data_IF_278008651027
#
_entry.id   IF_278008651027
#
_cell.length_a   1.000
_cell.length_b   1.000
_cell.length_c   1.000
_cell.angle_alpha   90.00
_cell.angle_beta   90.00
_cell.angle_gamma   90.00
#
_symmetry.space_group_name_H-M   'P 1'
#
loop_
_entity.id
_entity.type
_entity.pdbx_description
1 polymer ?
#
# COMPACT_ATOMS: atom_id res chain seq x y z
N UNK A 1 46.13 -20.83 11.34
CA UNK A 1 44.96 -20.47 12.86
C UNK A 1 43.81 -19.88 12.19
N UNK A 2 42.74 -19.91 12.32
CA UNK A 2 42.12 -18.82 12.03
C UNK A 2 41.19 -18.05 13.47
N UNK A 3 41.09 -16.39 13.36
CA UNK A 3 41.11 -16.25 15.16
C UNK A 3 39.33 -16.55 15.31
N UNK A 4 39.45 -17.58 16.90
CA UNK A 4 38.08 -17.39 16.43
C UNK A 4 37.22 -16.59 17.21
N UNK A 5 37.94 -15.75 17.33
CA UNK A 5 36.98 -14.11 17.55
C UNK A 5 36.25 -13.76 15.83
N UNK A 6 36.82 -14.11 14.99
CA UNK A 6 36.12 -13.12 13.87
C UNK A 6 35.17 -14.43 12.91
N UNK A 7 35.25 -15.20 13.74
CA UNK A 7 33.62 -16.00 13.18
C UNK A 7 32.42 -15.48 14.00
N UNK A 8 32.93 -15.73 15.07
CA UNK A 8 32.05 -14.76 16.39
C UNK A 8 31.47 -13.06 15.80
N UNK A 9 32.50 -12.49 15.56
CA UNK A 9 31.80 -11.78 14.72
C UNK A 9 31.05 -11.18 13.43
N UNK A 10 31.22 -12.24 12.82
CA UNK A 10 30.88 -12.25 11.62
C UNK A 10 29.33 -12.78 11.54
N UNK A 11 28.95 -13.87 12.56
CA UNK A 11 28.02 -14.88 13.04
C UNK A 11 27.05 -13.45 13.75
N UNK A 12 27.38 -12.45 14.43
CA UNK A 12 26.78 -11.42 15.29
C UNK A 12 26.52 -10.45 14.23
N UNK A 13 27.15 -10.03 13.66
CA UNK A 13 27.07 -9.02 12.54
C UNK A 13 25.77 -9.68 11.26
N UNK A 14 25.99 -11.13 10.88
CA UNK A 14 25.14 -11.70 10.27
C UNK A 14 23.57 -11.88 10.77
N UNK A 15 23.44 -11.84 12.49
CA UNK A 15 22.18 -12.37 12.93
C UNK A 15 21.94 -10.60 12.96
N UNK A 16 22.04 -9.71 13.17
CA UNK A 16 22.12 -8.29 12.80
C UNK A 16 21.44 -8.05 12.02
N UNK A 17 22.17 -8.16 10.74
CA UNK A 17 21.48 -7.89 9.28
C UNK A 17 20.71 -8.95 8.84
N UNK A 18 20.20 -9.80 9.10
CA UNK A 18 19.39 -10.86 9.30
C UNK A 18 17.86 -10.34 9.96
N UNK A 19 18.36 -9.58 11.35
CA UNK A 19 17.26 -9.16 12.00
C UNK A 19 16.99 -7.62 11.68
N UNK A 20 18.00 -7.54 10.79
CA UNK A 20 16.84 -6.09 9.51
C UNK A 20 16.36 -6.34 8.30
N UNK A 21 16.42 -7.44 8.05
CA UNK A 21 15.71 -7.71 6.83
C UNK A 21 14.30 -7.79 7.13
N UNK A 22 13.32 -6.47 6.49
CA UNK A 22 12.33 -5.93 7.20
C UNK A 22 11.17 -7.49 6.05
N UNK A 23 10.57 -8.04 7.03
CA UNK A 23 9.73 -8.78 6.08
C UNK A 23 8.61 -7.81 5.38
N UNK A 24 8.28 -8.08 3.66
CA UNK A 24 7.41 -7.05 3.50
C UNK A 24 6.79 -8.16 2.02
N UNK A 25 5.44 -7.83 2.44
CA UNK A 25 4.13 -8.92 1.25
C UNK A 25 3.21 -6.84 0.83
N UNK A 26 3.36 -7.28 -0.26
CA UNK A 26 2.94 -6.74 -1.31
C UNK A 26 1.53 -7.18 -1.99
N UNK A 27 0.52 -6.45 -2.07
CA UNK A 27 -0.92 -6.34 -2.83
C UNK A 27 -1.37 -5.45 -3.64
N UNK A 28 -2.56 -5.56 -4.30
CA UNK A 28 -2.84 -4.99 -5.73
C UNK A 28 -4.47 -4.82 -5.50
N UNK A 29 -4.96 -4.12 -5.10
CA UNK A 29 -6.70 -4.20 -5.17
C UNK A 29 -7.31 -2.94 -5.82
N UNK A 30 -8.63 -3.13 -6.84
CA UNK A 30 -8.95 -1.80 -7.14
C UNK A 30 -9.21 -0.67 -5.93
N UNK A 31 -9.67 0.48 -6.26
CA UNK A 31 -10.00 1.51 -5.16
C UNK A 31 -11.70 1.57 -5.40
N UNK A 32 -12.19 2.13 -4.28
CA UNK A 32 -13.87 1.58 -4.36
C UNK A 32 -14.62 -0.09 -3.75
N UNK A 33 -13.32 -0.78 -3.59
CA UNK A 33 -13.35 -1.99 -3.22
C UNK A 33 -14.41 -2.01 -1.84
N UNK A 34 -14.83 -3.05 -1.89
CA UNK A 34 -16.37 -3.42 -0.97
C UNK A 34 -15.65 -3.35 0.56
N UNK A 35 -16.11 -2.74 1.92
CA UNK A 35 -15.70 -2.87 3.02
C UNK A 35 -16.16 -4.51 3.21
N UNK A 36 -14.94 -4.89 4.25
CA UNK A 36 -14.72 -6.23 4.47
C UNK A 36 -14.43 -7.49 3.03
N UNK A 37 -13.74 -6.55 2.37
CA UNK A 37 -13.61 -7.50 1.01
C UNK A 37 -11.87 -7.97 1.50
N UNK A 38 -11.48 -8.97 1.08
CA UNK A 38 -10.10 -9.87 1.73
C UNK A 38 -8.91 -8.96 0.62
N UNK A 39 -8.10 -8.04 0.50
CA UNK A 39 -7.11 -7.81 0.01
C UNK A 39 -6.07 -8.83 -0.41
N UNK A 40 -5.54 -9.52 0.61
CA UNK A 40 -4.84 -10.52 0.45
C UNK A 40 -4.72 -11.61 1.62
N UNK A 41 -3.43 -12.23 1.85
CA UNK A 41 -3.40 -13.16 3.06
C UNK A 41 -1.60 -12.88 2.92
N UNK A 42 -1.31 -12.17 4.42
CA UNK A 42 -0.01 -12.42 4.59
C UNK A 42 0.95 -13.22 4.74
N UNK A 43 0.00 -14.62 5.50
CA UNK A 43 1.00 -15.82 5.24
C UNK A 43 1.24 -16.59 4.03
N UNK A 44 0.13 -16.13 2.87
CA UNK A 44 0.56 -16.68 1.69
C UNK A 44 1.52 -15.90 0.95
N UNK A 45 1.48 -14.56 1.39
CA UNK A 45 2.25 -13.45 0.61
C UNK A 45 3.59 -13.82 1.24
N UNK A 46 4.09 -14.59 2.19
CA UNK A 46 5.38 -14.98 2.39
C UNK A 46 5.79 -16.19 2.51
N UNK A 47 4.80 -16.87 1.83
CA UNK A 47 5.22 -18.50 1.61
C UNK A 47 5.13 -19.16 3.06
N UNK A 48 4.74 -18.69 3.83
CA UNK A 48 4.55 -19.71 5.01
C UNK A 48 2.93 -20.45 5.00
N UNK A 49 2.95 -21.04 6.43
CA UNK A 49 1.84 -22.04 6.53
C UNK A 49 1.24 -21.37 7.97
N UNK A 50 0.21 -20.96 8.34
CA UNK A 50 -0.85 -20.72 9.36
C UNK A 50 -0.65 -21.79 10.28
N UNK A 51 -1.21 -21.77 11.62
CA UNK A 51 -1.79 -20.71 12.06
C UNK A 51 0.66 -20.37 13.08
N UNK A 52 0.60 -19.10 13.02
CA UNK A 52 1.48 -18.20 14.29
C UNK A 52 0.43 -17.34 14.81
N UNK A 53 1.75 -16.67 15.74
CA UNK A 53 0.37 -15.66 16.48
C UNK A 53 -0.46 -14.57 16.19
N UNK A 54 -1.39 -14.21 16.58
CA UNK A 54 -2.46 -13.01 16.43
C UNK A 54 -1.35 -11.48 15.25
N UNK A 55 -1.74 -11.47 14.48
CA UNK A 55 -1.62 -9.66 13.92
C UNK A 55 -1.61 -8.87 14.64
N UNK A 56 -0.91 -7.81 14.63
CA UNK A 56 -1.43 -6.29 15.31
C UNK A 56 -0.67 -5.58 14.11
N UNK A 57 -2.08 -4.58 13.64
CA UNK A 57 -1.14 -3.61 12.92
C UNK A 57 -0.89 -1.98 13.99
N UNK A 58 0.34 -1.76 13.89
CA UNK A 58 1.12 -0.46 14.64
C UNK A 58 1.48 0.45 13.76
N UNK A 59 0.74 1.81 14.11
CA UNK A 59 -0.18 2.24 14.52
C UNK A 59 -1.16 1.51 13.99
N UNK A 60 -2.42 1.68 14.58
CA UNK A 60 -4.02 1.09 13.84
C UNK A 60 -3.98 1.51 12.59
N UNK A 61 -4.27 0.97 11.21
CA UNK A 61 -4.93 1.76 10.04
C UNK A 61 -5.92 2.01 10.01
N UNK A 62 -6.55 2.96 9.43
CA UNK A 62 -8.09 3.73 8.63
C UNK A 62 -8.75 2.59 8.42
N UNK A 63 -7.55 1.83 7.22
CA UNK A 63 -8.48 1.33 5.95
C UNK A 63 -8.26 -0.19 6.07
N UNK A 64 -7.09 -0.84 6.83
CA UNK A 64 -6.90 -2.12 7.14
C UNK A 64 -7.19 -2.60 8.37
N UNK A 65 -7.30 -3.88 8.52
CA UNK A 65 -7.00 -4.91 9.72
C UNK A 65 -6.75 -5.78 8.34
N UNK A 66 -6.12 -6.85 9.77
CA UNK A 66 -5.86 -7.94 9.53
C UNK A 66 -6.63 -9.16 11.08
N UNK A 67 -7.22 -10.07 10.34
CA UNK A 67 -7.71 -11.17 11.13
C UNK A 67 -6.76 -12.42 11.54
N UNK A 68 -7.69 -13.59 12.51
CA UNK A 68 -6.73 -14.56 12.99
C UNK A 68 -5.91 -15.42 11.86
N UNK A 69 -6.94 -15.75 10.87
CA UNK A 69 -6.05 -16.17 9.96
C UNK A 69 -5.37 -15.47 8.72
N UNK A 70 -4.61 -14.42 8.63
CA UNK A 70 -3.96 -13.41 8.05
C UNK A 70 -4.48 -12.96 7.24
N UNK A 71 -5.81 -12.79 7.04
CA UNK A 71 -6.27 -11.85 5.53
C UNK A 71 -6.28 -10.60 5.88
N UNK A 72 -5.85 -9.30 5.19
CA UNK A 72 -5.75 -8.03 5.20
C UNK A 72 -7.47 -8.03 4.82
N UNK A 73 -8.41 -7.31 5.59
CA UNK A 73 -9.39 -6.88 5.22
C UNK A 73 -9.48 -5.36 4.85
N UNK A 74 -10.42 -5.09 4.17
CA UNK A 74 -10.96 -3.16 3.96
C UNK A 74 -11.97 -2.94 5.39
N UNK A 75 -11.24 -1.92 5.90
CA UNK A 75 -12.32 -1.38 6.75
C UNK A 75 -12.80 0.40 6.58
N UNK A 76 -12.09 0.93 5.58
CA UNK A 76 -12.64 2.14 5.27
C UNK A 76 -12.83 2.02 3.98
N UNK A 77 -13.50 2.50 2.90
CA UNK A 77 -13.75 3.69 1.74
C UNK A 77 -12.58 3.57 1.34
N UNK A 78 -11.93 3.63 0.38
CA UNK A 78 -10.74 4.08 -0.55
C UNK A 78 -10.95 4.34 -1.90
N UNK A 79 -10.73 6.22 -1.54
CA UNK A 79 -11.50 6.70 -3.01
C UNK A 79 -9.75 7.62 -3.41
N UNK A 80 -8.90 7.15 -4.50
CA UNK A 80 -7.76 7.45 -4.77
C UNK A 80 -8.00 9.00 -5.41
N UNK A 81 -8.86 9.70 -5.62
CA UNK A 81 -8.87 10.64 -5.65
C UNK A 81 -8.62 11.31 -4.19
N UNK A 82 -9.22 10.84 -3.22
CA UNK A 82 -8.93 11.73 -2.17
C UNK A 82 -7.34 12.11 -1.64
N UNK A 83 -7.19 13.23 -0.90
CA UNK A 83 -5.84 13.30 -0.94
C UNK A 83 -5.41 13.29 0.51
N UNK A 84 -6.39 13.06 0.57
CA UNK A 84 -6.19 12.25 2.50
C UNK A 84 -5.30 10.69 2.95
N UNK A 85 -6.17 10.38 1.38
CA UNK A 85 -5.35 9.32 0.98
C UNK A 85 -4.11 8.63 0.28
N UNK A 86 -4.06 9.33 -1.17
CA UNK A 86 -3.36 8.96 -2.11
C UNK A 86 -2.92 10.81 -2.56
N UNK A 87 -1.48 11.38 -1.70
CA UNK A 87 -1.84 13.22 -2.06
C UNK A 87 -1.04 13.16 -3.28
N UNK A 88 0.20 11.98 -4.00
CA UNK A 88 0.66 12.41 -5.22
C UNK A 88 -0.22 12.00 -6.33
N UNK A 89 -1.52 10.93 -5.95
CA UNK A 89 -1.90 10.32 -7.23
C UNK A 89 -3.12 11.16 -7.76
N UNK A 90 -3.34 11.91 -6.35
CA UNK A 90 -4.46 13.25 -6.68
C UNK A 90 -4.20 14.24 -7.55
N UNK A 91 -2.80 14.06 -7.41
CA UNK A 91 -2.12 15.76 -8.24
C UNK A 91 -1.60 15.63 -9.48
N UNK A 92 -0.74 14.37 -9.39
CA UNK A 92 0.17 14.39 -10.20
C UNK A 92 -0.43 13.00 -11.56
N UNK A 93 -0.83 11.66 -10.85
CA UNK A 93 -1.38 10.59 -11.36
C UNK A 93 -0.17 9.39 -11.45
N UNK A 94 0.51 9.86 -9.82
CA UNK A 94 1.18 8.85 -9.82
C UNK A 94 0.82 7.34 -8.98
N UNK A 95 1.53 6.01 -8.56
CA UNK A 95 1.07 4.92 -7.88
C UNK A 95 0.64 5.82 -6.15
N UNK A 96 -0.51 4.80 -6.11
CA UNK A 96 -1.42 5.62 -4.95
C UNK A 96 -0.77 3.78 -3.99
N UNK A 97 -0.31 3.99 -3.16
CA UNK A 97 0.55 3.14 -2.13
C UNK A 97 -0.03 3.39 -0.73
N UNK A 98 -0.55 2.68 0.09
CA UNK A 98 -0.79 2.19 1.18
C UNK A 98 0.03 1.41 2.07
N UNK A 99 1.03 2.05 2.75
CA UNK A 99 1.87 1.10 3.43
C UNK A 99 1.54 1.34 5.24
N UNK A 100 1.67 0.02 5.82
CA UNK A 100 1.26 -0.32 7.38
C UNK A 100 2.14 -1.42 7.98
N UNK A 101 2.30 -1.17 9.21
CA UNK A 101 3.30 -2.13 9.74
C UNK A 101 2.51 -3.58 10.48
N UNK A 102 2.47 -4.53 10.18
CA UNK A 102 1.79 -5.45 10.68
C UNK A 102 2.95 -6.03 11.89
N UNK A 103 2.89 -6.64 13.15
CA UNK A 103 3.43 -7.13 13.72
C UNK A 103 2.91 -8.78 14.18
N UNK A 104 3.73 -10.05 14.08
CA UNK A 104 3.24 -10.97 14.48
C UNK A 104 4.24 -11.03 15.35
N UNK A 105 3.97 -11.35 16.85
CA UNK A 105 5.05 -11.38 17.78
C UNK A 105 6.28 -10.01 18.20
N UNK A 106 7.07 -10.30 17.91
CA UNK A 106 7.94 -9.37 18.04
C UNK A 106 8.89 -9.23 16.25
N UNK A 107 7.93 -9.89 15.55
CA UNK A 107 8.25 -9.56 14.16
C UNK A 107 7.61 -8.84 13.64
N UNK A 108 7.97 -7.58 12.74
CA UNK A 108 7.82 -6.88 11.76
C UNK A 108 7.52 -6.89 10.65
N UNK A 109 6.33 -7.06 9.55
CA UNK A 109 5.75 -6.78 8.81
C UNK A 109 5.28 -5.66 7.89
N UNK A 110 6.27 -5.41 6.82
CA UNK A 110 5.71 -3.75 5.83
C UNK A 110 4.88 -4.52 5.26
N UNK A 111 3.60 -4.26 5.47
CA UNK A 111 2.44 -4.63 4.20
C UNK A 111 2.33 -3.57 3.14
N UNK A 112 2.41 -3.74 1.86
CA UNK A 112 2.27 -2.51 1.07
C UNK A 112 0.69 -3.03 0.54
N UNK A 113 0.06 -1.95 0.10
CA UNK A 113 -1.36 -2.00 -0.34
C UNK A 113 -1.48 -0.78 -1.73
N UNK A 114 -1.51 -1.69 -3.25
CA UNK A 114 -1.51 -0.78 -4.19
C UNK A 114 -2.77 0.01 -4.52
N UNK A 115 -3.06 1.10 -4.24
CA UNK A 115 -4.40 0.86 -5.30
C UNK A 115 -4.69 1.31 -6.99
N UNK A 116 -5.18 0.67 -7.34
CA UNK A 116 -5.38 0.81 -8.84
C UNK A 116 -6.51 1.47 -9.08
N UNK A 117 -6.54 2.73 -9.56
CA UNK A 117 -7.21 3.15 -10.45
C UNK A 117 -8.66 2.91 -10.87
N UNK A 118 -9.62 3.06 -10.94
CA UNK A 118 -11.05 2.77 -11.59
C UNK A 118 -11.59 4.01 -12.59
N UNK A 119 -11.76 3.98 -13.47
CA UNK A 119 -12.58 5.24 -14.61
C UNK A 119 -13.48 5.31 -13.82
N UNK A 120 -14.39 5.94 -12.66
CA UNK A 120 -15.57 6.01 -11.68
C UNK A 120 -15.66 7.69 -11.78
N UNK A 121 -15.12 8.46 -12.47
CA UNK A 121 -14.76 9.78 -12.35
C UNK A 121 -15.12 10.36 -14.05
N UNK A 122 -16.40 10.59 -14.08
CA UNK A 122 -16.44 11.46 -15.80
C UNK A 122 -15.95 12.91 -15.52
N UNK A 123 -15.37 13.17 -16.71
CA UNK A 123 -14.64 14.18 -17.06
C UNK A 123 -15.83 15.38 -16.99
N UNK A 124 -15.73 16.60 -16.09
CA UNK A 124 -16.43 17.81 -16.09
C UNK A 124 -15.73 18.74 -16.39
N UNK A 125 -17.30 19.56 -17.73
CA UNK A 125 -16.75 20.94 -17.43
C UNK A 125 -16.77 22.01 -16.54
N UNK A 126 -15.80 23.09 -16.44
CA UNK A 126 -16.35 24.50 -15.49
C UNK A 126 -17.67 24.62 -15.57
N UNK A 127 -18.11 25.19 -16.74
CA UNK A 127 -19.22 25.52 -16.99
C UNK A 127 -20.06 24.79 -18.38
N UNK A 128 -21.34 24.55 -18.01
CA UNK A 128 -22.10 23.98 -19.28
C UNK A 128 -22.25 24.16 -20.73
N UNK A 129 -21.74 26.00 -20.20
CA UNK A 129 -21.92 26.38 -21.91
C UNK A 129 -20.61 27.26 -21.73
N UNK A 130 -19.78 27.06 -23.31
CA UNK A 130 -18.59 27.63 -23.53
C UNK A 130 -18.70 28.56 -24.78
N UNK A 131 -18.84 30.16 -24.43
CA UNK A 131 -18.93 31.14 -25.48
C UNK A 131 -17.07 31.26 -26.15
N UNK A 132 -16.92 31.44 -27.52
CA UNK A 132 -15.84 31.43 -28.03
C UNK A 132 -16.10 32.59 -28.84
N UNK A 133 -14.57 33.83 -29.04
CA UNK A 133 -15.18 34.81 -29.83
C UNK A 133 -13.88 34.41 -30.60
N UNK A 134 -14.24 34.74 -32.12
CA UNK A 134 -13.18 35.03 -33.46
C UNK A 134 -13.40 35.45 -34.08
N UNK A 135 -11.99 36.56 -34.52
CA UNK A 135 -12.62 37.12 -35.24
C UNK A 135 -12.43 37.10 -37.03
N UNK A 136 -13.32 36.97 -37.86
CA UNK A 136 -13.35 36.85 -39.38
C UNK A 136 -12.30 37.37 -39.87
N UNK A 137 -11.62 36.44 -40.15
CA UNK A 137 -10.07 36.62 -40.76
C UNK A 137 -9.15 36.59 -40.38
N UNK A 138 -9.01 35.91 -38.88
CA UNK A 138 -7.94 35.21 -37.83
C UNK A 138 -7.43 33.39 -38.90
N UNK A 139 -6.38 33.80 -39.19
CA UNK A 139 -5.77 32.71 -39.65
C UNK A 139 -5.31 31.79 -39.14
N UNK A 140 -4.77 32.17 -37.64
CA UNK A 140 -4.80 30.84 -36.55
C UNK A 140 -5.49 29.99 -35.98
N UNK A 141 -6.49 30.24 -36.75
CA UNK A 141 -7.78 29.04 -36.25
C UNK A 141 -8.06 28.39 -37.62
#
# INVERSE_FOLDING_TARGET
MSPPHLLLRLAAAAALILSLLAEEVAFRIEEETDLKATVGNVWTGLGRQPPAPEFRIIPASRFFSIDRDGHVRIESRIDREDPATCPDASETGSDCVIEFNAFNGTTRIVVKVTILDINDNSPTFKSPVKEIFIEEGDQRF
#
